data_IF_352692962954
#
_entry.id   IF_352692962954
#
_cell.length_a   1.000
_cell.length_b   1.000
_cell.length_c   1.000
_cell.angle_alpha   90.00
_cell.angle_beta   90.00
_cell.angle_gamma   90.00
#
_symmetry.space_group_name_H-M   'P 1'
#
loop_
_entity.id
_entity.type
_entity.pdbx_description
1 polymer ?
#
# COMPACT_ATOMS: atom_id res chain seq x y z
N UNK A 1 -11.11 1.41 -12.62
CA UNK A 1 -10.67 2.40 -11.56
C UNK A 1 -9.50 1.60 -11.09
N UNK A 2 -8.73 3.14 -10.59
CA UNK A 2 -7.38 2.60 -10.50
C UNK A 2 -7.22 2.21 -8.88
N UNK A 3 -6.62 1.34 -8.89
CA UNK A 3 -5.98 0.64 -7.32
C UNK A 3 -4.69 0.41 -7.20
N UNK A 4 -4.19 0.78 -6.43
CA UNK A 4 -2.59 1.09 -6.25
C UNK A 4 -2.55 0.19 -5.47
N UNK A 5 -1.37 -1.17 -5.05
CA UNK A 5 -1.15 -2.41 -4.37
C UNK A 5 0.82 -2.55 -4.34
N UNK A 6 1.04 -2.56 -3.35
CA UNK A 6 2.55 -3.00 -2.61
C UNK A 6 2.97 -3.96 -2.25
N UNK A 7 1.84 -4.86 -1.75
CA UNK A 7 2.01 -6.11 -0.84
C UNK A 7 1.96 -7.36 -1.44
N UNK A 8 0.92 -8.56 -1.10
CA UNK A 8 0.33 -9.62 -1.10
C UNK A 8 -0.52 -9.67 -2.55
N UNK A 9 -0.88 -8.46 -2.76
CA UNK A 9 -1.82 -8.56 -4.00
C UNK A 9 -1.33 -7.79 -5.05
N UNK A 10 0.29 -7.52 -5.13
CA UNK A 10 0.95 -7.45 -6.43
C UNK A 10 0.81 -8.70 -6.95
N UNK A 11 1.10 -8.59 -8.35
CA UNK A 11 0.89 -9.95 -9.66
C UNK A 11 2.20 -9.79 -10.03
N UNK A 12 3.16 -9.00 -10.02
CA UNK A 12 4.66 -8.18 -10.28
C UNK A 12 4.70 -7.85 -11.71
N UNK A 13 3.43 -7.10 -12.11
CA UNK A 13 3.25 -6.76 -13.08
C UNK A 13 4.38 -5.48 -13.68
N UNK A 14 4.60 -4.73 -14.64
CA UNK A 14 5.58 -3.77 -14.85
C UNK A 14 4.90 -2.27 -14.65
N UNK A 15 3.55 -2.48 -14.71
CA UNK A 15 2.79 -1.45 -14.24
C UNK A 15 2.87 -0.37 -12.86
N UNK A 16 4.04 -0.23 -12.41
CA UNK A 16 4.38 0.49 -11.16
C UNK A 16 4.93 1.49 -11.31
N UNK A 17 4.31 2.31 -9.99
CA UNK A 17 5.54 3.64 -9.62
C UNK A 17 5.16 3.49 -8.42
N UNK A 18 5.73 4.92 -8.04
CA UNK A 18 6.16 5.60 -6.48
C UNK A 18 5.09 6.23 -5.47
N UNK A 19 4.71 6.23 -4.78
CA UNK A 19 3.86 7.01 -3.87
C UNK A 19 5.40 7.66 -2.87
N UNK A 20 4.93 8.86 -2.67
CA UNK A 20 6.27 9.32 -2.39
C UNK A 20 5.34 9.96 -0.43
N UNK A 21 6.56 10.33 0.81
CA UNK A 21 6.19 10.63 1.68
C UNK A 21 5.38 9.47 2.64
N UNK A 22 6.04 8.13 2.18
CA UNK A 22 5.34 7.19 2.77
C UNK A 22 6.56 6.18 3.01
N UNK A 23 6.45 5.10 4.17
CA UNK A 23 7.16 4.06 4.50
C UNK A 23 6.41 2.77 4.18
N UNK A 24 7.09 2.00 3.71
CA UNK A 24 6.62 0.80 3.83
C UNK A 24 7.30 -0.36 4.88
N UNK A 25 6.16 -0.60 5.53
CA UNK A 25 6.19 -1.56 6.72
C UNK A 25 6.09 -3.31 7.12
N UNK A 26 7.14 -3.41 8.24
CA UNK A 26 6.29 -4.85 8.62
C UNK A 26 5.98 -4.59 9.88
N UNK A 27 4.75 -4.97 10.17
CA UNK A 27 4.29 -4.93 11.72
C UNK A 27 4.54 -5.68 11.83
N UNK A 28 5.24 -6.16 13.83
CA UNK A 28 6.09 -7.47 14.26
C UNK A 28 4.97 -8.56 14.33
N UNK A 29 3.97 -7.99 14.61
CA UNK A 29 2.64 -9.70 15.05
C UNK A 29 1.92 -9.32 13.64
N UNK A 30 2.10 -9.30 12.46
CA UNK A 30 1.39 -9.64 11.01
C UNK A 30 2.67 -10.09 10.07
N UNK A 31 1.68 -10.93 9.25
CA UNK A 31 2.78 -11.74 8.38
C UNK A 31 2.57 -10.95 6.98
N UNK A 32 1.97 -9.90 6.84
CA UNK A 32 1.76 -8.95 5.50
C UNK A 32 2.15 -7.47 6.23
N UNK A 33 2.89 -7.11 5.06
CA UNK A 33 3.40 -5.47 4.85
C UNK A 33 1.82 -4.52 5.04
N UNK A 34 2.66 -3.37 5.77
CA UNK A 34 1.79 -2.11 5.39
C UNK A 34 2.32 -0.91 5.53
N UNK A 35 1.83 0.18 4.89
CA UNK A 35 2.02 1.02 4.04
C UNK A 35 1.55 2.44 5.50
N UNK A 36 2.73 3.08 5.64
CA UNK A 36 2.63 4.25 6.97
C UNK A 36 2.54 5.62 5.96
N UNK A 37 1.91 7.01 6.31
CA UNK A 37 2.59 8.01 5.56
C UNK A 37 3.90 8.46 6.53
N UNK A 38 4.56 8.88 6.21
CA UNK A 38 6.03 9.31 6.85
C UNK A 38 6.66 10.73 5.75
N UNK A 39 6.63 11.55 6.02
CA UNK A 39 7.07 12.65 5.42
C UNK A 39 8.80 12.63 4.90
N UNK A 40 9.94 11.48 6.03
CA UNK A 40 10.91 11.45 5.85
C UNK A 40 11.25 9.85 4.80
N UNK A 41 9.72 9.39 4.45
CA UNK A 41 9.66 8.02 4.35
C UNK A 41 10.62 7.84 2.25
N UNK A 42 11.40 7.13 2.22
CA UNK A 42 11.87 6.75 1.05
C UNK A 42 10.55 6.52 -0.14
N UNK A 43 9.71 6.48 0.15
CA UNK A 43 8.10 6.34 -0.70
C UNK A 43 8.17 4.73 -1.16
N UNK A 44 7.15 4.13 -1.55
CA UNK A 44 6.84 3.25 -1.39
C UNK A 44 6.63 2.38 -3.04
N UNK A 45 6.86 1.54 -3.41
CA UNK A 45 6.78 1.34 -4.82
C UNK A 45 4.91 0.32 -4.79
N UNK A 46 4.46 0.99 -5.66
CA UNK A 46 3.04 0.16 -5.74
C UNK A 46 2.95 0.00 -7.38
N UNK A 47 2.14 -1.27 -7.54
CA UNK A 47 2.04 -2.09 -8.96
C UNK A 47 -0.04 -1.11 -9.11
N UNK A 48 0.17 -0.83 -10.32
CA UNK A 48 -1.36 -0.23 -10.25
C UNK A 48 -2.29 -1.40 -11.27
N UNK A 49 -3.08 -1.66 -10.61
CA UNK A 49 -4.51 -2.12 -10.96
C UNK A 49 -5.97 -1.13 -11.75
N UNK A 50 -5.94 -1.76 -13.16
CA UNK A 50 -7.32 -1.31 -12.89
C UNK A 50 -8.47 -2.02 -12.67
N UNK A 51 -9.56 -1.87 -11.92
CA UNK A 51 -10.72 -2.45 -10.85
C UNK A 51 -11.56 -2.64 -11.24
N UNK A 52 -12.69 -3.09 -11.40
CA UNK A 52 -14.44 -2.38 -11.37
C UNK A 52 -14.77 -2.57 -9.76
N UNK A 53 -16.26 -2.27 -9.40
CA UNK A 53 -16.32 -1.89 -7.54
C UNK A 53 -16.40 -3.29 -7.00
N UNK A 54 -16.87 -4.29 -7.63
CA UNK A 54 -16.97 -5.25 -7.38
C UNK A 54 -15.77 -5.97 -6.76
N UNK A 55 -14.63 -6.33 -7.45
CA UNK A 55 -13.36 -6.50 -7.27
C UNK A 55 -12.81 -5.53 -6.25
N UNK A 56 -12.78 -4.44 -6.24
CA UNK A 56 -12.41 -3.17 -5.37
C UNK A 56 -13.14 -3.48 -3.64
N UNK A 57 -14.93 -3.85 -3.97
CA UNK A 57 -15.11 -4.46 -2.66
C UNK A 57 -15.09 -5.51 -2.17
N UNK A 58 -14.13 -7.04 -2.81
CA UNK A 58 -13.39 -7.86 -2.61
C UNK A 58 -12.27 -7.57 -1.96
N UNK A 59 -11.30 -6.75 -2.10
CA UNK A 59 -10.27 -6.25 -1.68
C UNK A 59 -10.65 -5.63 -0.91
N UNK A 60 -11.86 -4.96 -0.27
CA UNK A 60 -11.72 -4.14 0.76
C UNK A 60 -12.26 -4.97 2.02
N UNK A 61 -13.20 -6.19 1.51
CA UNK A 61 -13.01 -7.10 2.65
C UNK A 61 -12.23 -8.01 3.35
N UNK A 62 -11.22 -8.47 2.62
CA UNK A 62 -9.76 -9.26 2.23
C UNK A 62 -8.94 -8.32 2.87
N UNK A 63 -8.31 -7.02 2.86
CA UNK A 63 -7.88 -5.96 3.35
C UNK A 63 -8.46 -5.91 5.16
N UNK A 64 -9.68 -6.23 5.12
CA UNK A 64 -10.62 -6.20 6.30
C UNK A 64 -10.74 -4.32 6.69
N UNK A 65 -11.25 -3.92 5.84
CA UNK A 65 -11.32 -2.03 6.35
C UNK A 65 -12.57 -1.96 6.72
N UNK A 66 -13.76 -2.98 7.24
CA UNK A 66 -15.25 -2.86 8.47
C UNK A 66 -13.78 -3.27 9.56
N UNK A 67 -13.28 -3.51 9.83
CA UNK A 67 -12.87 -4.47 10.91
C UNK A 67 -11.49 -2.98 11.24
N UNK A 68 -11.44 -1.96 10.24
CA UNK A 68 -10.17 -1.03 10.91
C UNK A 68 -9.05 -1.12 10.77
N UNK A 69 -8.52 -2.33 9.79
CA UNK A 69 -7.20 -3.41 9.84
C UNK A 69 -6.38 -2.15 8.80
N UNK A 70 -7.11 -2.17 7.65
CA UNK A 70 -6.81 -1.07 6.55
C UNK A 70 -7.33 0.12 6.57
N UNK A 71 -7.09 1.55 5.84
CA UNK A 71 -7.88 2.33 5.21
C UNK A 71 -7.89 2.24 3.83
N UNK A 72 -8.44 2.83 2.95
CA UNK A 72 -8.61 3.24 1.50
C UNK A 72 -8.89 4.67 1.62
N UNK A 73 -7.33 5.17 0.42
CA UNK A 73 -7.42 6.47 0.61
C UNK A 73 -6.43 7.00 -0.81
N UNK A 74 -7.41 7.93 -1.53
CA UNK A 74 -6.28 7.98 -2.68
C UNK A 74 -5.17 9.06 -2.84
N UNK A 75 -4.26 8.61 -3.53
CA UNK A 75 -3.15 9.33 -3.33
C UNK A 75 -2.92 9.28 -4.81
N UNK A 76 -1.52 9.83 -4.92
CA UNK A 76 -0.55 10.72 -6.19
C UNK A 76 0.20 9.79 -6.30
N UNK A 77 0.06 9.10 -7.31
CA UNK A 77 1.60 7.93 -8.34
C UNK A 77 2.23 8.50 -9.13
N UNK A 78 3.29 8.80 -8.81
CA UNK A 78 4.95 8.93 -9.96
C UNK A 78 5.14 7.38 -10.51
N UNK A 79 4.34 7.06 -11.82
CA UNK A 79 4.26 6.51 -12.89
C UNK A 79 6.23 5.75 -12.96
N UNK A 80 6.43 4.89 -13.26
CA UNK A 80 7.43 4.49 -14.01
C UNK A 80 8.19 5.59 -15.07
N UNK A 81 7.19 5.62 -16.25
CA UNK A 81 6.95 6.49 -17.41
C UNK A 81 7.37 8.15 -16.97
N UNK A 82 7.39 8.53 -15.72
CA UNK A 82 6.80 9.87 -15.25
C UNK A 82 5.62 10.59 -15.15
N UNK A 83 4.54 9.88 -15.95
CA UNK A 83 3.36 10.15 -15.20
C UNK A 83 2.87 10.42 -13.58
N UNK A 84 1.67 11.54 -13.53
CA UNK A 84 1.19 11.30 -12.34
C UNK A 84 -0.54 11.08 -12.14
N UNK A 85 -0.15 9.89 -11.65
CA UNK A 85 -2.04 9.16 -11.65
C UNK A 85 -2.50 9.11 -9.99
N UNK A 86 -3.62 9.64 -10.10
CA UNK A 86 -4.74 9.28 -8.53
C UNK A 86 -4.70 7.79 -9.00
N UNK A 87 -4.92 7.00 -7.98
CA UNK A 87 -5.72 5.73 -7.74
C UNK A 87 -5.56 5.53 -5.72
N UNK A 88 -6.47 4.36 -5.48
CA UNK A 88 -6.78 3.95 -4.70
C UNK A 88 -5.38 3.29 -4.03
N UNK A 89 -5.33 3.44 -2.55
CA UNK A 89 -4.11 2.57 -1.68
C UNK A 89 -4.90 2.38 -0.66
N UNK A 90 -4.65 1.26 -0.12
CA UNK A 90 -4.49 0.79 1.38
C UNK A 90 -3.35 1.31 2.36
N UNK A 91 -3.89 1.77 3.15
CA UNK A 91 -2.81 2.51 4.51
C UNK A 91 -3.44 1.78 5.35
N UNK A 92 -1.94 1.48 6.56
CA UNK A 92 -2.27 0.80 7.56
C UNK A 92 -4.02 1.87 8.65
N UNK A 93 -4.37 1.04 9.18
CA UNK A 93 -5.57 1.29 9.86
C UNK A 93 -5.47 1.66 11.42
N UNK A 94 -5.97 2.21 12.32
CA UNK A 94 -5.59 2.55 13.43
C UNK A 94 -5.57 1.33 14.54
N UNK A 95 -5.96 -0.40 14.07
CA UNK A 95 -5.79 -1.23 14.38
C UNK A 95 -4.22 -1.70 14.39
N UNK A 96 -3.72 -1.41 13.67
CA UNK A 96 -2.60 -1.70 13.08
C UNK A 96 -1.20 -0.97 13.66
N UNK A 97 -1.47 0.31 13.76
CA UNK A 97 -1.06 1.48 14.48
C UNK A 97 -1.14 1.35 15.99
N UNK A 98 -2.20 1.14 16.40
CA UNK A 98 -2.37 1.10 17.88
C UNK A 98 -1.73 -0.63 18.48
N UNK A 99 -1.83 -1.44 17.29
CA UNK A 99 -1.31 -2.96 18.05
C UNK A 99 0.07 -3.56 17.80
N UNK A 100 0.98 -2.54 16.86
CA UNK A 100 2.21 -2.63 16.73
C UNK A 100 2.83 -1.87 17.43
N UNK A 101 3.55 -2.91 18.42
CA UNK A 101 5.08 -2.08 19.43
C UNK A 101 5.81 -1.35 18.57
N UNK A 102 6.20 -1.90 17.50
CA UNK A 102 7.66 -1.66 16.50
C UNK A 102 6.75 -1.95 15.12
N UNK A 103 7.64 -1.03 14.22
CA UNK A 103 7.55 -1.35 12.99
C UNK A 103 8.91 -1.64 12.08
N UNK A 104 9.08 -2.35 11.72
CA UNK A 104 10.42 -2.62 10.52
C UNK A 104 10.03 -1.56 9.57
N UNK A 105 10.93 -1.30 9.33
CA UNK A 105 10.69 -0.14 7.87
C UNK A 105 11.35 -1.19 6.71
N UNK A 106 10.70 -1.06 5.55
CA UNK A 106 11.47 -2.21 4.09
C UNK A 106 12.13 -1.10 3.56
N UNK A 107 13.74 -1.13 3.86
CA UNK A 107 14.12 0.46 3.64
C UNK A 107 14.12 1.04 1.64
N UNK A 108 13.97 -0.51 1.07
CA UNK A 108 14.26 -0.24 -0.54
C UNK A 108 12.11 0.28 -0.58
N UNK A 109 11.65 -0.12 -0.32
CA UNK A 109 9.71 0.66 -0.16
C UNK A 109 9.54 -0.50 -1.01
N UNK A 110 9.90 -1.20 -1.56
CA UNK A 110 8.81 -2.26 -2.20
C UNK A 110 9.36 -3.79 -1.83
N UNK A 111 8.32 -4.64 -1.78
CA UNK A 111 8.21 -5.93 -1.11
C UNK A 111 8.89 -7.14 -2.14
N UNK A 112 8.85 -6.81 -3.43
CA UNK A 112 9.55 -8.28 -4.00
C UNK A 112 11.22 -8.11 -4.07
N UNK A 113 11.92 -7.07 -3.20
CA UNK A 113 12.78 -6.70 -2.90
C UNK A 113 13.15 -6.36 -1.43
N UNK A 114 12.34 -7.09 -0.57
CA UNK A 114 12.74 -6.72 1.02
C UNK A 114 13.62 -7.16 1.37
#
# INVERSE_FOLDING_TARGET
>A
MNLAVYGTLRTGSTNTGRINHTALVFPSHQRFPAMICDSNGSGTIVEVHDVDDKTLAAYDDYEGLSAGVYRRVRMDIIMDDGTIIEAWVYLAGEKILKKSASFAVIPSGDWFNR
#
